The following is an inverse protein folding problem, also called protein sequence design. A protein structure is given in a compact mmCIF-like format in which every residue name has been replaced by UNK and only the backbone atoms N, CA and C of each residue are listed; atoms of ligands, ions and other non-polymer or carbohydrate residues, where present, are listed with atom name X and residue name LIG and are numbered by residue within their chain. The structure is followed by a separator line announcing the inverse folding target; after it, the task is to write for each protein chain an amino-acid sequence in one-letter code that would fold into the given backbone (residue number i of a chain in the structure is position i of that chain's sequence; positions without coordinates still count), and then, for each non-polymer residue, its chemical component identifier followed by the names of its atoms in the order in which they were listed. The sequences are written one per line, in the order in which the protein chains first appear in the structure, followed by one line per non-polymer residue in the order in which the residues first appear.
data_IF_181202115974
#
_entry.id   IF_181202115974
#
_cell.length_a   1.000
_cell.length_b   1.000
_cell.length_c   1.000
_cell.angle_alpha   90.00
_cell.angle_beta   90.00
_cell.angle_gamma   90.00
#
_symmetry.space_group_name_H-M   'P 1'
#
loop_
_entity.id
_entity.type
_entity.pdbx_description
1 polymer ?
#
# COMPACT_ATOMS: atom_id res chain seq x y z
N UNK A 1 5.28 -6.84 -12.09
CA UNK A 1 5.39 -7.18 -10.60
C UNK A 1 5.56 -6.24 -10.01
N UNK A 2 6.72 -5.91 -9.47
CA UNK A 2 7.79 -4.97 -8.95
C UNK A 2 7.20 -3.19 -9.43
N UNK A 3 7.15 -3.10 -10.89
CA UNK A 3 6.58 -1.92 -11.55
C UNK A 3 4.65 -1.41 -10.80
N UNK A 4 4.09 -2.95 -10.96
CA UNK A 4 2.48 -2.41 -10.49
C UNK A 4 2.76 -1.81 -9.03
N UNK A 5 3.29 -2.40 -8.22
CA UNK A 5 3.46 -2.08 -6.66
C UNK A 5 3.83 -0.65 -6.15
N UNK A 6 4.72 0.05 -7.48
CA UNK A 6 5.32 0.94 -7.17
C UNK A 6 4.62 2.43 -7.96
N UNK A 7 2.74 2.24 -8.46
CA UNK A 7 2.41 2.90 -8.80
C UNK A 7 1.99 4.07 -7.29
N UNK A 8 2.03 5.55 -8.05
CA UNK A 8 1.39 6.44 -7.12
C UNK A 8 0.39 6.33 -6.48
N UNK A 9 0.20 6.95 -5.00
CA UNK A 9 -1.17 6.52 -4.63
C UNK A 9 -2.30 5.43 -4.93
N UNK A 10 -1.65 4.10 -5.14
CA UNK A 10 -2.15 2.66 -5.42
C UNK A 10 -2.01 2.27 -3.77
N UNK A 11 -2.75 1.31 -3.35
CA UNK A 11 -2.86 0.32 -2.29
C UNK A 11 -1.81 -0.94 -2.53
N UNK A 12 -0.79 -1.19 -2.11
CA UNK A 12 -0.24 -2.88 -1.90
C UNK A 12 -0.63 -3.32 -0.80
N UNK A 13 -1.30 -4.99 -1.05
CA UNK A 13 -1.02 -5.85 0.68
C UNK A 13 -0.96 -6.96 -0.45
N UNK A 14 -0.04 -7.82 0.44
CA UNK A 14 0.07 -9.50 0.14
C UNK A 14 -0.82 -10.25 1.32
N UNK A 15 -0.57 -11.67 0.44
CA UNK A 15 -0.95 -13.24 1.34
C UNK A 15 0.06 -13.78 1.27
N UNK A 16 -0.32 -14.56 2.39
CA UNK A 16 1.38 -15.54 2.62
C UNK A 16 2.47 -14.95 3.54
N UNK A 17 3.29 -14.91 2.66
CA UNK A 17 4.88 -14.60 3.48
C UNK A 17 5.12 -13.69 3.64
N UNK A 18 5.00 -13.29 4.89
CA UNK A 18 5.78 -12.28 5.47
C UNK A 18 7.24 -11.69 5.92
N UNK A 19 8.31 -10.98 5.73
CA UNK A 19 9.70 -11.09 6.12
C UNK A 19 9.20 -11.15 7.64
N UNK A 20 10.28 -12.18 8.27
CA UNK A 20 10.71 -12.34 9.71
C UNK A 20 10.90 -10.57 10.28
N UNK A 21 11.52 -10.55 9.77
CA UNK A 21 11.59 -8.42 9.93
C UNK A 21 10.76 -7.57 10.66
N UNK A 22 9.59 -7.90 9.86
CA UNK A 22 8.50 -7.05 10.56
C UNK A 22 7.54 -7.74 11.93
N UNK A 23 8.48 -8.84 12.30
CA UNK A 23 8.09 -9.47 14.03
C UNK A 23 5.89 -10.07 13.74
N UNK A 24 5.55 -10.51 12.34
CA UNK A 24 4.33 -10.98 12.40
C UNK A 24 4.31 -11.84 13.53
N UNK A 25 3.24 -12.48 13.73
CA UNK A 25 2.74 -14.02 14.41
C UNK A 25 2.49 -15.11 13.85
N UNK A 26 2.05 -14.68 12.77
CA UNK A 26 1.96 -15.86 11.48
C UNK A 26 2.70 -16.75 11.24
N UNK A 27 3.00 -17.51 10.63
CA UNK A 27 3.79 -18.76 10.40
C UNK A 27 3.77 -18.64 9.13
N UNK A 28 5.52 -18.87 8.52
CA UNK A 28 6.00 -19.07 7.11
C UNK A 28 5.42 -19.34 6.15
N UNK A 29 4.81 -19.19 5.14
CA UNK A 29 4.22 -19.51 3.97
C UNK A 29 5.22 -19.79 2.79
N UNK A 30 5.25 -20.60 2.13
CA UNK A 30 6.22 -20.88 0.82
C UNK A 30 5.47 -19.69 -0.36
N UNK A 31 4.23 -19.76 -0.21
CA UNK A 31 4.18 -18.46 -1.26
C UNK A 31 3.84 -17.57 -0.53
N UNK A 32 3.41 -16.01 -1.92
CA UNK A 32 3.40 -14.63 -1.51
C UNK A 32 2.58 -14.55 -2.50
N UNK A 33 1.56 -13.51 -2.77
CA UNK A 33 0.74 -12.72 -4.03
C UNK A 33 0.60 -11.37 -3.36
N UNK A 34 0.87 -10.13 -3.85
CA UNK A 34 0.35 -8.87 -4.24
C UNK A 34 -0.94 -9.16 -4.67
N UNK A 35 -1.44 -7.92 -4.22
CA UNK A 35 -2.47 -7.66 -4.58
C UNK A 35 -2.85 -6.40 -4.91
N UNK A 36 -2.92 -5.63 -6.04
CA UNK A 36 -2.98 -3.58 -6.31
C UNK A 36 -3.86 -3.16 -6.63
N UNK A 37 -4.72 -2.68 -5.90
CA UNK A 37 -5.86 -0.81 -5.49
C UNK A 37 -5.02 -0.25 -6.41
N UNK A 38 -5.23 0.30 -7.87
CA UNK A 38 -4.57 1.35 -8.90
C UNK A 38 -5.08 2.75 -8.26
N UNK A 39 -6.58 3.02 -7.88
CA UNK A 39 -7.04 4.13 -7.61
C UNK A 39 -7.79 4.23 -6.00
N UNK A 40 -7.59 3.69 -5.34
CA UNK A 40 -8.48 3.59 -4.00
C UNK A 40 -8.63 5.11 -3.59
N UNK A 41 -9.55 5.52 -2.72
CA UNK A 41 -9.34 6.86 -1.45
C UNK A 41 -8.91 5.42 -0.53
N UNK A 42 -7.83 6.49 -0.05
CA UNK A 42 -7.51 5.87 1.26
C UNK A 42 -7.16 7.46 2.20
N UNK A 43 -8.03 6.82 3.65
CA UNK A 43 -7.76 7.38 5.04
C UNK A 43 -6.95 6.83 6.03
N UNK A 44 -6.52 8.29 6.11
CA UNK A 44 -5.64 7.42 7.33
C UNK A 44 -5.80 8.81 8.61
N UNK A 45 -6.25 7.98 9.75
CA UNK A 45 -6.64 8.86 11.34
C UNK A 45 -8.09 9.71 11.03
N UNK A 46 -8.99 9.09 10.16
CA UNK A 46 -9.61 9.57 9.79
C UNK A 46 -9.74 11.11 8.25
N UNK A 47 -8.82 10.95 7.92
CA UNK A 47 -8.28 11.89 7.02
C UNK A 47 -8.31 11.47 5.70
N UNK A 48 -8.64 12.45 4.17
CA UNK A 48 -8.36 11.72 3.25
C UNK A 48 -6.58 11.81 3.19
N UNK A 49 -6.08 10.77 2.54
CA UNK A 49 -4.56 10.54 2.21
C UNK A 49 -4.24 10.72 1.07
N UNK A 50 -5.39 9.89 0.37
CA UNK A 50 -4.93 9.25 -1.34
C UNK A 50 -6.34 9.52 -1.97
N UNK A 51 -6.73 9.86 -2.99
CA UNK A 51 -7.81 9.65 -3.83
C UNK A 51 -7.58 10.04 -5.23
N UNK A 52 -8.47 9.36 -6.00
CA UNK A 52 -7.97 9.75 -7.80
C UNK A 52 -7.12 9.72 -8.23
N UNK A 53 -5.87 9.05 -7.46
CA UNK A 53 -4.98 8.60 -7.98
C UNK A 53 -3.74 9.94 -7.72
N UNK A 54 -3.97 10.59 -6.61
CA UNK A 54 -3.42 11.24 -6.35
C UNK A 54 -3.34 11.49 -4.70
N UNK A 55 -2.35 11.94 -4.27
CA UNK A 55 -1.78 12.61 -2.76
C UNK A 55 -2.44 13.80 -2.39
N UNK A 56 -3.35 13.83 -1.54
CA UNK A 56 -3.65 14.72 -0.33
C UNK A 56 -2.51 16.02 0.25
N UNK A 57 -2.93 17.03 -0.75
CA UNK A 57 -1.87 18.26 -0.64
C UNK A 57 -2.41 19.51 0.67
N UNK A 58 -3.55 18.79 1.38
CA UNK A 58 -3.83 19.37 2.80
C UNK A 58 -3.00 18.52 4.22
N UNK A 59 -2.43 17.32 3.72
CA UNK A 59 -1.48 16.90 4.70
C UNK A 59 -0.17 17.04 4.34
N UNK A 60 0.30 18.00 3.04
CA UNK A 60 1.78 18.48 3.07
C UNK A 60 2.29 17.37 2.31
N UNK A 61 1.57 16.27 1.28
CA UNK A 61 2.05 16.20 0.15
C UNK A 61 2.31 17.31 -1.08
N UNK A 62 3.47 17.13 -1.56
CA UNK A 62 4.16 18.16 -2.45
C UNK A 62 4.24 17.48 -3.77
N UNK A 63 3.54 17.70 -4.87
CA UNK A 63 3.43 17.47 -6.36
C UNK A 63 5.10 17.12 -6.62
N UNK A 64 5.92 15.79 -7.01
CA UNK A 64 7.03 15.49 -7.05
C UNK A 64 7.47 15.31 -9.25
#
# INVERSE_FOLDING_TARGET
MTEDERMLAAVDFGFGYQSPDFGGTVGLSPYHEDVMLATPTIYLDGKEMSGSGKLNSEMGFEEI
#
